data_IF_566267939362
#
_entry.id   IF_566267939362
#
_cell.length_a   1.000
_cell.length_b   1.000
_cell.length_c   1.000
_cell.angle_alpha   90.00
_cell.angle_beta   90.00
_cell.angle_gamma   90.00
#
_symmetry.space_group_name_H-M   'P 1'
#
loop_
_entity.id
_entity.type
_entity.pdbx_description
1 polymer ?
#
# COMPACT_ATOMS: atom_id res chain seq x y z
N UNK A 1 13.32 24.20 6.45
CA UNK A 1 13.93 22.59 6.59
C UNK A 1 13.64 21.80 7.18
N UNK A 2 13.09 20.21 7.21
CA UNK A 2 13.47 19.07 8.28
C UNK A 2 14.29 18.34 7.25
N UNK A 3 15.46 18.25 8.50
CA UNK A 3 16.83 17.37 8.40
C UNK A 3 16.37 16.00 7.94
N UNK A 4 16.56 15.74 6.47
CA UNK A 4 15.85 14.37 6.31
C UNK A 4 16.48 13.84 4.60
N UNK A 5 16.67 12.61 4.12
CA UNK A 5 17.21 12.16 2.58
C UNK A 5 16.28 11.49 2.05
N UNK A 6 15.58 11.97 1.18
CA UNK A 6 14.38 11.54 0.53
C UNK A 6 14.87 10.65 -0.87
N UNK A 7 15.14 9.19 -1.14
CA UNK A 7 15.01 9.01 -2.02
C UNK A 7 14.12 8.56 -3.09
N UNK A 8 13.39 8.90 -4.24
CA UNK A 8 11.83 8.80 -5.08
C UNK A 8 12.44 8.38 -6.17
N UNK A 9 12.47 6.91 -6.42
CA UNK A 9 11.93 6.49 -7.59
C UNK A 9 10.55 6.42 -8.39
N UNK A 10 10.34 7.06 -9.55
CA UNK A 10 9.77 7.22 -10.45
C UNK A 10 9.55 6.22 -11.65
N UNK A 11 8.65 5.96 -11.90
CA UNK A 11 8.71 4.34 -12.80
C UNK A 11 8.10 5.53 -13.76
N UNK A 12 8.62 5.92 -15.21
CA UNK A 12 7.99 6.19 -16.53
C UNK A 12 8.28 5.21 -17.44
N UNK A 13 7.29 5.08 -17.94
CA UNK A 13 6.81 4.32 -19.46
C UNK A 13 6.73 5.31 -20.53
N UNK A 14 7.87 5.74 -20.63
CA UNK A 14 8.19 6.86 -21.92
C UNK A 14 6.66 7.47 -22.71
N UNK A 15 5.81 8.03 -22.64
CA UNK A 15 4.84 8.39 -23.69
C UNK A 15 4.53 9.81 -23.57
N UNK A 16 5.13 10.55 -24.94
CA UNK A 16 4.96 11.75 -24.52
C UNK A 16 3.74 12.95 -24.46
N UNK A 17 2.53 11.97 -24.23
CA UNK A 17 1.47 12.56 -24.02
C UNK A 17 0.71 12.43 -22.12
N UNK A 18 2.07 11.81 -21.80
CA UNK A 18 2.94 11.53 -19.91
C UNK A 18 3.57 12.31 -19.32
N UNK A 19 4.25 13.08 -20.75
CA UNK A 19 5.14 14.13 -20.11
C UNK A 19 4.77 15.46 -18.98
N UNK A 20 3.73 15.77 -19.24
CA UNK A 20 3.14 16.67 -18.74
C UNK A 20 2.94 16.77 -17.23
N UNK A 21 3.02 15.06 -16.75
CA UNK A 21 2.22 14.69 -15.45
C UNK A 21 3.49 14.37 -14.57
N UNK A 22 4.74 13.79 -15.36
CA UNK A 22 6.18 13.77 -14.99
C UNK A 22 6.02 15.16 -14.03
N UNK A 23 6.50 16.28 -14.82
CA UNK A 23 6.72 17.75 -15.00
C UNK A 23 6.09 18.23 -13.97
N UNK A 24 4.50 18.13 -14.02
CA UNK A 24 3.83 18.24 -12.64
C UNK A 24 4.60 17.49 -11.07
N UNK A 25 4.42 16.51 -11.65
CA UNK A 25 5.15 15.45 -10.24
C UNK A 25 6.42 15.97 -9.60
N UNK A 26 7.12 16.07 -10.75
CA UNK A 26 8.61 16.98 -10.09
C UNK A 26 8.37 17.88 -10.04
N UNK A 27 7.58 19.04 -10.29
CA UNK A 27 7.58 20.23 -10.12
C UNK A 27 7.38 20.53 -8.27
N UNK A 28 6.14 19.35 -8.21
CA UNK A 28 5.98 19.34 -6.89
C UNK A 28 6.92 18.75 -6.11
N UNK A 29 7.72 18.74 -5.63
CA UNK A 29 8.94 18.12 -5.33
C UNK A 29 9.90 19.69 -4.75
N UNK A 30 9.65 20.84 -5.68
CA UNK A 30 10.01 22.18 -5.17
C UNK A 30 9.41 22.82 -4.13
N UNK A 31 8.03 22.18 -3.67
CA UNK A 31 7.09 22.15 -2.65
C UNK A 31 7.89 21.48 -1.20
N UNK A 32 8.45 20.78 -1.26
CA UNK A 32 8.90 19.92 -0.35
C UNK A 32 9.82 19.89 0.83
N UNK A 33 9.64 20.64 1.82
CA UNK A 33 10.44 21.59 2.90
C UNK A 33 11.82 20.47 3.48
N UNK A 34 12.49 19.74 2.86
CA UNK A 34 13.19 18.55 3.15
C UNK A 34 14.93 19.00 2.89
N UNK A 35 15.56 18.79 3.32
CA UNK A 35 16.90 19.39 3.36
C UNK A 35 17.38 18.56 2.29
N UNK A 36 17.32 16.99 1.75
CA UNK A 36 17.84 16.74 0.36
C UNK A 36 17.18 15.39 0.16
N UNK A 37 16.71 16.15 -1.41
CA UNK A 37 15.97 14.82 -1.98
C UNK A 37 16.68 14.63 -3.47
N UNK A 38 16.46 13.49 -3.50
CA UNK A 38 17.24 12.55 -4.80
C UNK A 38 16.38 11.91 -5.16
N UNK A 39 15.88 12.07 -6.64
CA UNK A 39 14.64 11.51 -7.77
C UNK A 39 15.53 10.66 -8.37
N UNK A 40 15.09 9.53 -8.80
CA UNK A 40 15.33 8.23 -10.05
C UNK A 40 14.34 8.24 -10.71
N UNK A 41 14.38 8.70 -12.30
CA UNK A 41 13.00 7.98 -13.07
C UNK A 41 14.12 7.29 -13.78
N UNK A 42 12.96 6.23 -13.56
CA UNK A 42 13.28 4.92 -14.18
C UNK A 42 12.79 4.63 -15.82
N UNK A 43 13.44 5.06 -16.54
CA UNK A 43 12.54 5.25 -18.42
C UNK A 43 12.76 3.93 -19.36
N UNK A 44 12.35 3.84 -19.94
CA UNK A 44 12.34 2.62 -21.05
C UNK A 44 13.17 2.88 -22.40
N UNK A 45 13.28 4.55 -22.77
CA UNK A 45 13.70 5.16 -23.57
C UNK A 45 15.12 6.41 -23.22
N UNK A 46 16.15 6.45 -23.92
CA UNK A 46 16.80 8.14 -23.74
C UNK A 46 16.56 8.74 -23.79
N UNK A 47 15.11 8.95 -25.09
CA UNK A 47 14.63 10.07 -25.76
C UNK A 47 14.41 11.43 -24.18
N UNK A 48 13.69 10.26 -22.89
CA UNK A 48 13.52 10.76 -21.53
C UNK A 48 14.47 12.34 -21.55
N UNK A 49 16.27 12.01 -21.03
CA UNK A 49 16.70 13.00 -20.81
C UNK A 49 17.18 14.15 -21.66
N UNK A 50 17.31 13.63 -23.24
CA UNK A 50 17.21 14.64 -23.74
C UNK A 50 15.77 15.84 -23.74
N UNK A 51 14.68 15.62 -23.30
CA UNK A 51 13.39 16.11 -23.17
C UNK A 51 13.21 16.86 -22.27
N UNK A 52 13.91 16.31 -21.21
CA UNK A 52 14.02 16.83 -19.64
C UNK A 52 14.54 17.52 -19.42
N UNK A 53 16.13 17.73 -20.02
CA UNK A 53 17.12 18.55 -19.68
C UNK A 53 17.61 19.82 -19.09
N UNK A 54 17.12 20.11 -19.90
CA UNK A 54 16.26 22.01 -19.39
C UNK A 54 15.71 22.37 -18.43
N UNK A 55 14.74 21.27 -18.21
CA UNK A 55 13.97 21.34 -17.10
C UNK A 55 14.47 20.86 -15.67
N UNK A 56 15.17 19.87 -15.96
CA UNK A 56 15.68 18.78 -14.72
C UNK A 56 16.31 20.20 -14.26
N UNK A 57 17.20 21.08 -15.18
CA UNK A 57 18.96 22.13 -14.51
C UNK A 57 17.70 23.66 -13.78
N UNK A 58 16.45 23.14 -13.91
CA UNK A 58 16.13 23.99 -13.08
C UNK A 58 15.58 23.75 -11.25
N UNK A 59 15.37 22.30 -11.37
CA UNK A 59 15.05 21.63 -9.84
C UNK A 59 16.22 21.78 -8.34
N UNK A 60 15.82 22.19 -7.84
CA UNK A 60 16.56 22.24 -6.49
C UNK A 60 17.09 21.23 -5.77
N UNK A 61 17.02 20.03 -6.68
CA UNK A 61 17.54 18.62 -5.99
C UNK A 61 17.93 18.04 -7.33
N UNK A 62 18.88 16.75 -7.11
CA UNK A 62 18.95 15.61 -7.85
C UNK A 62 18.27 15.08 -7.98
N UNK A 63 17.94 14.96 -9.70
CA UNK A 63 17.16 14.12 -10.62
C UNK A 63 18.20 13.06 -11.48
N UNK A 64 17.99 12.28 -11.64
CA UNK A 64 19.19 11.59 -12.14
C UNK A 64 17.95 10.20 -13.29
N UNK A 65 18.64 10.14 -14.01
CA UNK A 65 17.28 9.45 -15.40
C UNK A 65 18.11 7.95 -15.91
N UNK A 66 17.41 6.83 -15.06
CA UNK A 66 18.37 5.41 -15.42
C UNK A 66 16.95 4.55 -16.66
N UNK A 67 18.02 4.40 -17.86
CA UNK A 67 17.44 4.01 -19.10
C UNK A 67 17.49 2.25 -19.08
N UNK A 68 16.29 1.71 -19.35
CA UNK A 68 16.53 0.13 -19.24
C UNK A 68 15.73 -0.32 -20.42
N UNK A 69 16.65 -0.83 -21.65
CA UNK A 69 15.89 -1.16 -23.14
C UNK A 69 15.86 -2.38 -23.02
N UNK A 70 16.19 -3.12 -22.19
CA UNK A 70 16.27 -4.72 -22.36
C UNK A 70 15.86 -5.87 -21.11
N UNK A 71 14.46 -5.44 -21.00
CA UNK A 71 13.65 -5.86 -19.68
C UNK A 71 12.87 -7.43 -20.47
N UNK A 72 12.72 -8.14 -19.61
CA UNK A 72 11.81 -9.46 -19.66
C UNK A 72 10.84 -8.99 -20.21
N UNK A 73 10.12 -8.53 -19.37
CA UNK A 73 8.85 -7.81 -19.69
C UNK A 73 8.89 -6.36 -19.46
N UNK A 74 8.26 -5.40 -20.25
CA UNK A 74 8.18 -3.72 -20.62
C UNK A 74 7.94 -3.35 -19.27
N UNK A 75 6.87 -4.01 -18.63
CA UNK A 75 6.34 -3.64 -17.40
C UNK A 75 7.32 -3.90 -15.87
N UNK A 76 8.22 -4.51 -16.10
CA UNK A 76 8.75 -4.66 -15.51
C UNK A 76 10.05 -3.52 -15.03
N UNK A 77 10.05 -2.61 -15.81
CA UNK A 77 10.43 -1.12 -15.50
C UNK A 77 9.94 -0.45 -14.02
N UNK A 78 8.46 -1.26 -13.71
CA UNK A 78 7.91 -0.66 -12.47
C UNK A 78 8.63 -1.53 -11.19
N UNK A 79 9.84 -2.56 -11.23
CA UNK A 79 10.36 -3.17 -10.16
C UNK A 79 11.84 -3.01 -10.07
N UNK A 80 12.86 -2.15 -11.29
CA UNK A 80 13.82 -1.94 -11.52
C UNK A 80 14.42 -0.92 -10.06
N UNK A 81 13.76 -0.06 -9.76
CA UNK A 81 13.74 1.06 -8.38
C UNK A 81 14.71 -0.28 -7.01
N UNK A 82 14.26 -1.30 -6.92
CA UNK A 82 14.40 -2.42 -5.66
C UNK A 82 16.31 -2.16 -5.89
N UNK A 83 16.77 -2.93 -7.00
CA UNK A 83 18.08 -3.59 -6.79
C UNK A 83 18.46 -1.57 -6.68
N UNK A 84 18.14 -0.82 -7.08
CA UNK A 84 18.82 0.68 -6.23
C UNK A 84 18.36 0.97 -5.10
N UNK A 85 17.47 0.78 -4.59
CA UNK A 85 16.98 1.30 -3.00
C UNK A 85 17.78 0.35 -2.02
N UNK A 86 17.89 -1.10 -2.22
CA UNK A 86 18.37 -2.21 -1.85
C UNK A 86 20.10 -1.85 -1.85
N UNK A 87 20.34 -1.32 -2.33
CA UNK A 87 22.06 -0.93 -2.12
C UNK A 87 22.08 0.51 -1.39
N UNK A 88 21.18 1.69 -1.49
CA UNK A 88 20.89 2.52 -0.42
C UNK A 88 20.30 2.36 0.43
N UNK A 89 19.94 1.29 0.94
CA UNK A 89 19.19 1.26 2.11
C UNK A 89 19.48 2.13 3.60
N UNK A 90 20.88 2.04 3.65
CA UNK A 90 21.67 2.52 4.94
C UNK A 90 22.16 4.43 4.47
N UNK A 91 21.76 4.80 3.11
CA UNK A 91 22.32 6.45 2.53
C UNK A 91 21.06 7.06 2.47
N UNK A 92 20.34 6.46 2.95
CA UNK A 92 18.54 7.66 3.27
C UNK A 92 17.79 7.45 4.35
N UNK A 93 16.85 8.36 4.77
CA UNK A 93 16.21 8.07 5.67
C UNK A 93 14.64 7.73 5.19
N UNK A 94 13.82 7.90 4.37
CA UNK A 94 12.94 8.01 3.66
C UNK A 94 13.47 7.27 2.73
N UNK A 95 12.21 6.18 1.76
CA UNK A 95 12.30 5.99 0.45
C UNK A 95 11.00 6.02 -0.43
N UNK A 96 10.19 6.36 -1.40
CA UNK A 96 9.23 6.55 -2.17
C UNK A 96 9.61 6.32 -3.56
N UNK A 97 8.30 5.17 -3.59
CA UNK A 97 8.32 4.73 -4.81
C UNK A 97 6.89 5.43 -5.43
N UNK A 98 6.42 6.17 -6.82
CA UNK A 98 5.39 6.49 -7.10
C UNK A 98 5.93 6.09 -8.67
N UNK A 99 4.28 6.90 -9.72
CA UNK A 99 4.30 6.43 -11.06
C UNK A 99 4.36 8.01 -11.63
N UNK A 100 4.54 7.87 -12.89
CA UNK A 100 4.74 9.30 -13.57
C UNK A 100 3.88 10.41 -13.38
N UNK A 101 2.28 9.86 -12.73
CA UNK A 101 1.20 10.42 -13.37
C UNK A 101 0.65 10.63 -11.71
N UNK A 102 1.21 9.97 -10.70
CA UNK A 102 0.80 10.05 -9.24
C UNK A 102 1.82 11.13 -8.51
N UNK A 103 0.61 11.80 -7.82
CA UNK A 103 1.07 13.64 -7.39
C UNK A 103 1.00 13.34 -5.89
N UNK A 104 1.98 13.40 -4.88
CA UNK A 104 1.63 13.12 -3.70
C UNK A 104 2.03 14.58 -3.07
N UNK A 105 0.67 15.24 -2.69
CA UNK A 105 1.28 16.76 -2.03
C UNK A 105 2.09 16.91 -1.03
N UNK A 106 3.16 18.37 -0.77
CA UNK A 106 3.64 18.40 0.45
C UNK A 106 3.21 18.00 1.81
N UNK A 107 1.71 18.37 1.65
CA UNK A 107 0.45 18.72 3.00
C UNK A 107 0.61 16.96 3.26
N UNK A 108 0.24 16.14 2.51
CA UNK A 108 -0.02 14.63 2.43
C UNK A 108 0.99 13.86 2.54
N UNK A 109 2.32 14.10 2.36
CA UNK A 109 3.51 13.67 2.89
C UNK A 109 4.06 14.55 4.05
N UNK A 110 3.82 15.46 4.50
CA UNK A 110 4.26 16.25 5.81
C UNK A 110 3.38 15.32 6.91
N UNK A 111 1.87 14.79 6.08
CA UNK A 111 0.94 14.25 7.29
C UNK A 111 1.66 12.70 6.98
N UNK A 112 2.01 12.64 6.61
CA UNK A 112 2.64 11.26 6.75
C UNK A 112 4.14 11.12 7.59
N UNK A 113 5.14 12.09 7.54
CA UNK A 113 5.98 12.23 8.64
C UNK A 113 6.14 12.20 10.00
N UNK A 114 4.50 13.15 10.03
CA UNK A 114 4.00 13.46 11.73
C UNK A 114 3.35 12.07 12.04
N UNK A 115 2.58 11.45 11.31
CA UNK A 115 2.38 9.94 11.89
C UNK A 115 2.80 9.05 11.79
N UNK A 116 3.84 8.52 10.72
CA UNK A 116 4.12 7.01 10.13
C UNK A 116 4.62 6.75 11.33
N UNK A 117 6.00 6.82 12.19
CA UNK A 117 6.16 6.58 13.24
C UNK A 117 5.24 5.60 14.37
N UNK A 118 4.43 6.68 15.03
CA UNK A 118 3.02 6.04 15.86
C UNK A 118 2.23 5.42 15.29
N UNK A 119 1.72 5.22 13.66
CA UNK A 119 1.10 4.25 12.94
C UNK A 119 1.67 3.02 12.90
N UNK A 120 3.12 2.83 12.72
CA UNK A 120 3.82 2.07 12.69
C UNK A 120 4.28 0.85 13.73
N UNK A 121 4.38 1.51 14.48
CA UNK A 121 4.52 0.95 15.74
C UNK A 121 3.22 -0.14 16.23
N UNK A 122 2.34 0.58 15.52
CA UNK A 122 1.36 -0.69 15.76
C UNK A 122 0.71 -1.50 15.15
N UNK A 123 2.23 -1.99 14.15
CA UNK A 123 2.10 -2.96 13.02
C UNK A 123 1.67 -2.68 11.96
N UNK A 124 0.69 -1.12 11.76
CA UNK A 124 -0.11 -0.94 10.52
C UNK A 124 0.79 0.50 9.74
N UNK A 125 0.86 0.75 8.54
CA UNK A 125 1.51 1.02 7.28
C UNK A 125 0.30 2.39 7.71
N UNK A 126 0.55 3.63 7.59
CA UNK A 126 -0.03 4.83 6.94
C UNK A 126 0.43 4.69 5.93
N UNK A 127 -0.81 4.85 5.41
CA UNK A 127 -1.22 5.11 3.53
C UNK A 127 -1.83 6.28 2.92
N UNK A 128 -1.98 6.24 1.68
CA UNK A 128 -3.02 7.47 0.78
C UNK A 128 -4.45 7.11 0.43
N UNK A 129 -5.44 7.74 0.18
CA UNK A 129 -5.88 7.86 -0.36
C UNK A 129 -6.18 8.16 -1.84
N UNK A 130 -5.70 7.55 -2.61
CA UNK A 130 -5.46 8.01 -4.03
C UNK A 130 -7.01 8.38 -4.74
N UNK A 131 -6.86 10.10 -4.93
CA UNK A 131 -8.51 10.75 -5.55
C UNK A 131 -8.06 10.94 -6.72
N UNK A 132 -8.98 11.51 -7.41
CA UNK A 132 -9.14 12.23 -9.12
C UNK A 132 -10.04 13.48 -8.45
N UNK A 133 -9.66 14.53 -9.51
CA UNK A 133 -10.08 15.85 -9.07
C UNK A 133 -10.54 16.58 -10.96
N UNK A 134 -10.99 16.17 -11.25
CA UNK A 134 -11.34 16.25 -12.65
C UNK A 134 -11.30 18.26 -13.12
N UNK A 135 -12.23 18.76 -12.33
CA UNK A 135 -12.92 19.88 -12.28
C UNK A 135 -12.80 21.13 -11.48
N UNK A 136 -11.35 20.55 -10.40
CA UNK A 136 -10.85 21.10 -8.61
C UNK A 136 -11.97 21.12 -7.79
N UNK A 137 -13.48 21.15 -8.47
CA UNK A 137 -14.12 21.19 -7.09
C UNK A 137 -14.93 20.23 -6.28
N UNK A 138 -14.20 18.82 -6.98
CA UNK A 138 -14.65 17.44 -6.58
C UNK A 138 -13.60 16.24 -6.39
N UNK A 139 -13.56 16.08 -5.17
CA UNK A 139 -12.59 14.69 -4.88
C UNK A 139 -13.30 13.15 -5.18
N UNK A 140 -13.34 12.56 -6.44
CA UNK A 140 -13.01 11.16 -6.66
C UNK A 140 -12.62 9.89 -5.68
N UNK A 141 -12.85 8.69 -5.11
CA UNK A 141 -11.48 8.37 -4.74
C UNK A 141 -11.20 6.78 -5.45
N UNK A 142 -10.48 7.12 -6.29
CA UNK A 142 -9.89 6.65 -7.75
C UNK A 142 -9.96 4.99 -7.79
N UNK A 143 -10.04 4.64 -7.25
CA UNK A 143 -10.08 3.05 -6.58
C UNK A 143 -11.65 2.35 -6.32
N UNK A 144 -12.49 3.52 -5.88
CA UNK A 144 -13.59 3.00 -5.73
C UNK A 144 -15.01 3.09 -6.73
N UNK A 145 -15.38 2.34 -6.44
CA UNK A 145 -16.57 1.84 -7.86
C UNK A 145 -17.99 2.19 -6.82
N UNK A 146 -18.25 1.88 -5.57
CA UNK A 146 -19.37 2.77 -4.76
C UNK A 146 -18.78 2.83 -3.90
N UNK A 147 -19.75 3.61 -2.98
CA UNK A 147 -19.35 3.95 -1.68
C UNK A 147 -19.12 2.49 -0.47
N UNK A 148 -18.39 2.35 0.57
CA UNK A 148 -18.35 1.22 1.50
C UNK A 148 -19.27 1.29 2.30
N UNK A 149 -19.20 0.40 3.10
CA UNK A 149 -19.77 0.14 4.55
C UNK A 149 -19.19 1.18 5.51
N UNK A 150 -20.02 1.59 6.37
CA UNK A 150 -19.39 2.69 7.33
C UNK A 150 -17.83 1.74 7.89
N UNK A 151 -17.08 1.94 8.35
CA UNK A 151 -15.79 1.14 9.01
C UNK A 151 -15.86 1.19 10.44
N UNK A 152 -15.05 0.58 11.06
CA UNK A 152 -15.08 0.57 12.20
C UNK A 152 -13.55 1.88 12.69
N UNK A 153 -13.47 2.64 13.44
CA UNK A 153 -12.59 3.56 13.33
C UNK A 153 -11.86 3.19 14.86
N UNK A 154 -10.68 3.11 14.41
CA UNK A 154 -10.09 3.21 16.12
C UNK A 154 -9.07 4.27 16.18
N UNK A 155 -8.54 4.89 17.32
CA UNK A 155 -7.33 5.88 17.67
C UNK A 155 -6.04 5.53 18.04
N UNK A 156 -5.12 6.12 17.45
CA UNK A 156 -3.80 5.83 17.43
C UNK A 156 -3.16 7.33 17.79
N UNK A 157 -3.02 7.57 18.94
CA UNK A 157 -1.98 9.27 19.60
C UNK A 157 -3.55 9.51 19.80
N UNK A 158 -3.76 10.54 19.65
CA UNK A 158 -4.64 11.53 19.19
C UNK A 158 -5.81 11.71 17.52
N UNK A 159 -5.14 10.86 17.00
CA UNK A 159 -5.89 10.57 15.63
C UNK A 159 -6.39 9.65 15.18
N UNK A 160 -7.71 9.77 14.76
CA UNK A 160 -8.81 8.57 14.69
C UNK A 160 -8.33 7.83 13.03
N UNK A 161 -7.94 7.01 12.69
CA UNK A 161 -8.04 5.88 11.51
C UNK A 161 -8.55 4.71 11.52
N UNK A 162 -8.79 4.72 9.68
CA UNK A 162 -9.54 3.44 9.63
C UNK A 162 -8.88 2.14 8.34
N UNK A 163 -9.10 1.18 8.31
CA UNK A 163 -8.95 0.34 7.81
C UNK A 163 -9.46 0.41 5.85
N UNK A 164 -9.18 1.11 4.78
CA UNK A 164 -9.81 0.77 3.43
C UNK A 164 -9.90 -0.40 3.31
N UNK A 165 -11.15 -0.54 2.59
CA UNK A 165 -11.72 -1.98 1.93
C UNK A 165 -10.69 -2.02 0.31
N UNK A 166 -10.57 -0.86 -0.08
CA UNK A 166 -9.43 -0.99 -1.20
C UNK A 166 -8.25 -0.13 -1.08
N UNK A 167 -7.21 -0.80 -0.57
CA UNK A 167 -5.76 0.03 -0.33
C UNK A 167 -5.15 -0.11 -0.99
N UNK A 168 -5.47 0.12 -2.22
CA UNK A 168 -4.34 0.59 -3.37
C UNK A 168 -4.41 1.70 -3.86
N UNK A 169 -3.11 2.56 -4.23
CA UNK A 169 -2.77 3.35 -4.27
C UNK A 169 -1.66 4.13 -4.96
N UNK A 170 -1.14 2.90 -5.52
CA UNK A 170 -0.03 3.28 -7.06
C UNK A 170 1.06 3.81 -6.65
N UNK A 171 1.26 3.95 -5.22
CA UNK A 171 2.56 4.20 -4.93
C UNK A 171 2.73 3.57 -2.85
N UNK A 172 4.13 3.96 -2.74
CA UNK A 172 4.54 3.62 -1.25
C UNK A 172 5.57 4.37 -0.73
N UNK A 173 5.31 4.89 0.40
CA UNK A 173 6.61 5.75 1.24
C UNK A 173 6.83 5.28 2.63
N UNK A 174 8.40 4.75 3.02
CA UNK A 174 8.42 4.23 3.80
C UNK A 174 10.09 4.83 4.15
N UNK A 175 9.93 4.75 6.08
CA UNK A 175 10.64 5.38 6.66
C UNK A 175 11.91 3.87 6.02
N UNK A 176 13.51 4.67 7.05
CA UNK A 176 14.51 3.42 6.67
C UNK A 176 13.93 1.90 7.02
N UNK A 177 13.43 1.94 8.59
CA UNK A 177 12.86 0.82 9.42
C UNK A 177 12.37 0.10 8.14
N UNK A 178 11.10 0.88 7.88
CA UNK A 178 10.00 0.01 6.89
C UNK A 178 11.05 -0.33 5.29
N UNK A 179 11.79 -0.09 5.03
CA UNK A 179 12.44 -0.31 4.04
C UNK A 179 13.43 -1.22 4.00
N UNK A 180 13.99 -1.55 5.37
CA UNK A 180 14.69 -2.29 5.69
C UNK A 180 13.80 -3.65 6.58
N UNK A 181 12.53 -3.37 6.65
CA UNK A 181 11.54 -4.70 6.66
C UNK A 181 11.54 -4.89 5.40
N UNK A 182 10.68 -3.77 4.55
CA UNK A 182 10.54 -4.28 3.15
C UNK A 182 11.23 -5.18 2.51
N UNK A 183 12.62 -5.27 2.50
CA UNK A 183 13.75 -5.72 1.48
C UNK A 183 13.69 -7.12 1.34
N UNK A 184 13.38 -7.63 3.47
CA UNK A 184 13.39 -9.04 3.35
C UNK A 184 11.65 -9.63 3.15
N UNK A 185 10.99 -9.49 2.77
CA UNK A 185 9.68 -9.49 2.70
C UNK A 185 10.32 -10.40 1.16
N UNK A 186 8.61 -12.09 1.36
CA UNK A 186 8.61 -12.34 0.08
C UNK A 186 8.34 -11.41 -1.06
N UNK A 187 7.11 -10.28 -0.86
CA UNK A 187 6.72 -9.30 -1.76
C UNK A 187 7.89 -8.91 -2.32
N UNK A 188 9.44 -8.65 -1.61
CA UNK A 188 10.36 -7.61 -2.22
C UNK A 188 11.16 -9.22 -3.30
N UNK A 189 11.53 -10.24 -2.71
CA UNK A 189 12.23 -11.45 -3.48
C UNK A 189 11.37 -11.68 -4.71
N UNK A 190 10.03 -12.30 -4.70
CA UNK A 190 9.51 -12.83 -5.88
C UNK A 190 8.40 -11.41 -6.29
N UNK A 191 7.92 -10.72 -5.79
CA UNK A 191 6.72 -9.93 -6.12
C UNK A 191 5.84 -10.18 -6.25
N UNK A 192 5.44 -11.31 -5.12
CA UNK A 192 4.02 -12.20 -4.83
C UNK A 192 3.55 -11.23 -3.69
N UNK A 193 2.69 -9.88 -3.97
CA UNK A 193 2.33 -9.07 -3.14
C UNK A 193 0.45 -9.19 -3.05
N UNK A 194 0.53 -10.58 -3.74
CA UNK A 194 -1.36 -10.90 -3.82
C UNK A 194 -1.74 -10.53 -5.54
N UNK A 195 -3.19 -10.03 -5.90
CA UNK A 195 -3.74 -10.24 -6.93
C UNK A 195 -3.35 -8.50 -7.58
N UNK A 196 -3.42 -8.96 -8.78
CA UNK A 196 -3.00 -7.45 -9.69
C UNK A 196 -1.67 -8.17 -10.75
N UNK A 197 -1.32 -7.11 -11.74
CA UNK A 197 -0.44 -7.33 -12.60
C UNK A 197 0.80 -6.79 -12.38
N UNK A 198 1.90 -6.73 -13.44
CA UNK A 198 3.40 -6.78 -13.03
C UNK A 198 3.41 -5.37 -12.66
N UNK A 199 2.48 -4.57 -12.88
CA UNK A 199 2.74 -2.81 -12.19
C UNK A 199 2.13 -2.61 -10.84
N UNK A 200 0.77 -3.06 -10.58
CA UNK A 200 -0.12 -3.44 -9.71
C UNK A 200 0.99 -3.65 -8.59
N UNK A 201 1.35 -4.98 -8.63
CA UNK A 201 2.09 -5.43 -7.89
C UNK A 201 3.58 -4.55 -7.12
N UNK A 202 4.12 -4.31 -8.06
CA UNK A 202 5.53 -3.17 -7.90
C UNK A 202 4.89 -2.03 -6.67
N UNK A 203 3.87 -1.15 -7.42
CA UNK A 203 3.02 -0.46 -6.36
C UNK A 203 2.22 -0.58 -5.02
N UNK A 204 2.37 -2.07 -4.78
CA UNK A 204 1.68 -2.24 -3.50
C UNK A 204 2.48 -2.23 -1.98
N UNK A 205 3.81 -2.38 -2.58
CA UNK A 205 4.55 -2.25 -1.58
C UNK A 205 4.60 -3.25 -0.40
N UNK A 206 4.55 -3.20 0.83
CA UNK A 206 4.17 -4.09 1.81
C UNK A 206 2.38 -3.70 2.85
N UNK A 207 1.93 -3.78 1.66
CA UNK A 207 0.55 -3.56 1.71
C UNK A 207 0.00 -4.87 1.93
N UNK A 208 0.20 -5.97 1.22
CA UNK A 208 -0.59 -7.32 1.24
C UNK A 208 0.52 -8.24 1.62
N UNK A 209 1.90 -8.00 2.34
CA UNK A 209 2.83 -8.98 2.84
C UNK A 209 2.32 -10.05 3.10
N UNK A 210 1.03 -9.39 4.64
CA UNK A 210 0.29 -10.31 5.05
C UNK A 210 -0.50 -11.47 4.35
N UNK A 211 -1.12 -12.11 3.70
CA UNK A 211 -1.85 -13.02 2.82
C UNK A 211 -3.39 -12.75 3.32
N UNK A 212 -3.45 -12.56 4.59
CA UNK A 212 -4.62 -12.62 5.11
C UNK A 212 -5.50 -11.04 5.35
N UNK A 213 -4.79 -10.42 5.68
CA UNK A 213 -5.17 -8.75 5.77
C UNK A 213 -4.17 -7.64 5.42
N UNK A 214 -4.20 -6.27 4.95
CA UNK A 214 -3.58 -5.17 4.53
C UNK A 214 -3.14 -4.43 5.86
N UNK A 215 -1.77 -4.02 5.83
CA UNK A 215 -1.43 -3.53 7.07
C UNK A 215 -2.05 -1.62 7.23
N UNK A 216 -2.26 -1.07 5.85
CA UNK A 216 -2.79 -0.08 5.34
C UNK A 216 -4.04 0.91 6.41
N UNK A 217 -3.14 1.62 6.81
CA UNK A 217 -4.73 2.61 7.62
C UNK A 217 -4.61 3.76 7.06
N UNK A 218 -5.66 4.92 7.44
CA UNK A 218 -5.81 5.94 6.67
C UNK A 218 -6.41 6.68 8.02
N UNK A 219 -5.78 8.14 8.07
CA UNK A 219 -6.61 9.04 8.72
C UNK A 219 -7.80 9.69 8.67
N UNK A 220 -8.41 9.92 9.10
CA UNK A 220 -10.27 9.75 8.89
C UNK A 220 -10.48 11.27 10.61
N UNK A 221 -11.16 12.05 9.71
CA UNK A 221 -11.43 13.40 10.88
C UNK A 221 -12.55 12.49 12.28
N UNK A 222 -13.20 12.94 13.11
CA UNK A 222 -13.97 12.86 14.11
C UNK A 222 -15.21 12.93 13.69
N UNK A 223 -15.66 13.70 12.40
CA UNK A 223 -17.28 13.60 11.88
C UNK A 223 -17.28 12.74 10.98
N UNK A 224 -16.00 11.95 10.33
CA UNK A 224 -16.05 11.11 9.35
C UNK A 224 -15.44 11.68 7.87
N UNK A 225 -15.23 13.10 7.88
CA UNK A 225 -14.76 13.72 6.55
C UNK A 225 -13.11 13.08 6.83
N UNK A 226 -12.08 13.52 5.34
CA UNK A 226 -10.74 12.98 5.13
C UNK A 226 -9.71 14.83 5.69
N UNK A 227 -8.89 14.65 6.16
CA UNK A 227 -7.95 15.51 6.68
C UNK A 227 -7.39 15.80 4.87
N UNK A 228 -6.93 16.73 4.67
CA UNK A 228 -6.02 16.99 3.20
C UNK A 228 -5.23 15.83 3.50
N UNK A 229 -4.34 16.21 4.12
CA UNK A 229 -3.09 14.97 4.59
C UNK A 229 -2.85 13.71 3.81
N UNK A 230 -4.56 13.31 4.08
CA UNK A 230 -4.65 11.37 3.78
C UNK A 230 -4.92 11.29 1.87
N UNK A 231 -4.79 12.84 0.97
CA UNK A 231 -4.59 12.40 -0.73
C UNK A 231 -3.97 12.53 -1.45
N UNK A 232 -3.73 11.95 -2.37
CA UNK A 232 -2.57 11.91 -3.52
C UNK A 232 -3.23 11.93 -4.80
N UNK A 233 -2.87 12.14 -5.91
CA UNK A 233 -3.86 12.67 -6.80
C UNK A 233 -3.23 11.74 -7.69
N UNK A 234 -4.04 11.14 -8.89
CA UNK A 234 -3.68 10.45 -9.98
C UNK A 234 -4.32 11.71 -11.17
N UNK A 235 -3.08 12.14 -11.67
CA UNK A 235 -3.30 13.19 -12.52
C UNK A 235 -4.29 13.42 -13.58
N UNK A 236 -4.05 11.72 -14.32
CA UNK A 236 -4.91 12.09 -15.77
C UNK A 236 -6.54 11.98 -15.56
N UNK A 237 -6.93 12.21 -14.15
CA UNK A 237 -8.24 12.02 -14.03
C UNK A 237 -8.95 11.14 -14.97
N UNK A 238 -8.99 10.25 -15.60
CA UNK A 238 -9.28 9.37 -16.73
C UNK A 238 -10.09 8.63 -16.43
N UNK A 239 -10.53 8.10 -15.04
CA UNK A 239 -11.35 7.06 -14.40
C UNK A 239 -12.77 7.77 -14.06
N UNK A 240 -12.75 9.14 -13.36
CA UNK A 240 -13.92 9.57 -13.10
C UNK A 240 -14.32 10.28 -14.57
N UNK A 241 -13.73 10.49 -15.38
CA UNK A 241 -14.36 11.25 -16.45
C UNK A 241 -15.06 9.91 -17.61
N UNK A 242 -13.80 9.06 -17.73
CA UNK A 242 -14.37 7.85 -18.71
C UNK A 242 -15.70 7.38 -17.85
N UNK A 243 -16.76 7.35 -19.14
CA UNK A 243 -17.82 6.74 -18.65
C UNK A 243 -17.60 4.86 -18.90
N UNK A 244 -16.96 4.67 -19.34
CA UNK A 244 -16.40 3.14 -19.34
C UNK A 244 -15.59 2.27 -18.55
N UNK A 245 -14.97 3.06 -17.48
CA UNK A 245 -14.72 2.70 -16.46
C UNK A 245 -15.63 2.47 -15.21
N UNK A 246 -15.29 1.64 -14.45
CA UNK A 246 -16.18 1.09 -12.67
C UNK A 246 -15.54 1.96 -11.91
N UNK A 247 -14.29 2.32 -12.04
CA UNK A 247 -13.60 3.21 -10.91
C UNK A 247 -13.94 5.00 -10.87
N UNK A 248 -13.56 5.33 -9.73
CA UNK A 248 -13.42 7.15 -9.34
C UNK A 248 -15.20 7.27 -9.40
N UNK A 249 -15.68 6.65 -8.98
CA UNK A 249 -17.65 6.50 -9.20
C UNK A 249 -18.41 7.10 -7.75
N UNK A 250 -17.28 7.34 -6.72
CA UNK A 250 -17.71 7.73 -5.86
C UNK A 250 -16.87 8.92 -5.13
N UNK A 251 -17.21 10.45 -4.95
CA UNK A 251 -17.03 11.40 -4.18
C UNK A 251 -15.95 10.69 -2.59
N UNK A 252 -15.37 11.52 -2.22
CA UNK A 252 -14.93 11.19 -0.97
C UNK A 252 -15.46 11.46 0.28
N UNK A 253 -16.78 12.46 -0.28
CA UNK A 253 -17.80 12.70 0.68
C UNK A 253 -18.79 12.16 1.49
N UNK A 254 -18.93 10.94 0.24
CA UNK A 254 -19.94 10.10 -0.23
C UNK A 254 -19.30 8.42 0.33
N UNK A 255 -18.30 8.54 0.72
CA UNK A 255 -17.59 7.30 0.55
C UNK A 255 -18.07 6.34 1.61
N UNK A 256 -18.86 6.78 2.66
CA UNK A 256 -19.44 5.67 3.61
C UNK A 256 -20.76 5.76 3.60
N UNK A 257 -21.23 4.22 3.68
CA UNK A 257 -22.53 3.66 3.86
C UNK A 257 -23.03 3.65 5.34
N UNK A 258 -23.76 4.70 5.63
CA UNK A 258 -24.40 4.60 7.26
C UNK A 258 -23.82 5.30 8.06
N UNK A 259 -23.62 5.41 9.71
CA UNK A 259 -23.12 5.80 10.65
C UNK A 259 -21.60 5.44 10.93
N UNK A 260 -20.62 5.92 11.27
CA UNK A 260 -19.26 5.40 11.97
C UNK A 260 -19.40 5.23 13.19
N UNK A 261 -18.82 4.06 13.26
CA UNK A 261 -18.59 3.68 14.52
C UNK A 261 -17.36 3.51 15.19
N UNK A 262 -17.12 5.27 16.08
CA UNK A 262 -15.72 4.25 17.18
C UNK A 262 -15.98 2.90 17.91
N UNK A 263 -14.62 2.32 17.79
CA UNK A 263 -14.52 1.73 18.82
C UNK A 263 -13.10 2.48 19.99
N UNK A 264 -13.37 2.18 21.22
CA UNK A 264 -12.07 2.52 21.92
C UNK A 264 -10.65 1.82 21.79
N UNK A 265 -9.75 2.22 21.51
CA UNK A 265 -8.34 1.61 21.76
C UNK A 265 -7.91 0.36 21.91
N UNK A 266 -8.63 0.53 23.44
CA UNK A 266 -8.14 -1.19 24.30
C UNK A 266 -8.78 -2.04 23.11
N UNK A 267 -10.36 -1.82 22.64
CA UNK A 267 -11.13 -2.58 22.31
C UNK A 267 -10.78 -3.37 20.88
N UNK A 268 -9.86 -2.28 20.45
CA UNK A 268 -10.03 -2.14 18.87
C UNK A 268 -8.36 -3.60 18.87
N UNK A 269 -7.48 -3.07 19.76
CA UNK A 269 -6.74 -3.52 20.23
C UNK A 269 -6.57 -5.08 20.45
N UNK A 270 -7.82 -5.17 21.58
CA UNK A 270 -8.02 -6.45 21.86
C UNK A 270 -8.48 -7.82 21.13
N UNK A 271 -9.57 -6.68 20.35
CA UNK A 271 -10.29 -7.33 19.10
C UNK A 271 -9.50 -8.33 18.12
N UNK A 272 -8.17 -7.10 17.43
CA UNK A 272 -7.46 -7.36 16.46
C UNK A 272 -6.65 -8.56 17.29
N UNK A 273 -6.37 -8.57 18.36
CA UNK A 273 -5.24 -9.38 19.14
C UNK A 273 -5.92 -10.42 19.11
N UNK A 274 -6.99 -10.67 19.70
CA UNK A 274 -8.04 -11.60 19.56
C UNK A 274 -8.79 -12.60 18.14
N UNK A 275 -8.20 -11.59 17.35
CA UNK A 275 -8.38 -12.27 15.88
C UNK A 275 -7.44 -12.78 14.89
N UNK A 276 -5.86 -11.80 15.62
CA UNK A 276 -4.43 -13.11 15.26
C UNK A 276 -4.81 -14.30 16.12
N UNK A 277 -4.25 -13.81 17.62
CA UNK A 277 -4.54 -15.44 18.40
C UNK A 277 -5.80 -16.05 17.82
N UNK A 278 -7.03 -15.97 17.46
CA UNK A 278 -7.70 -17.32 17.08
C UNK A 278 -7.31 -17.48 15.61
N UNK A 279 -6.96 -17.01 15.17
CA UNK A 279 -6.68 -17.75 13.54
C UNK A 279 -4.88 -18.53 14.28
N UNK A 280 -4.22 -17.69 14.60
CA UNK A 280 -3.10 -18.57 15.28
C UNK A 280 -3.02 -19.74 16.40
N UNK A 281 -3.70 -19.40 16.66
CA UNK A 281 -3.96 -20.60 17.74
C UNK A 281 -5.37 -21.42 17.48
N UNK A 282 -6.05 -21.49 16.61
CA UNK A 282 -7.23 -22.35 15.98
C UNK A 282 -6.55 -23.02 15.47
N UNK A 283 -4.93 -22.84 14.40
CA UNK A 283 -3.91 -23.44 13.70
C UNK A 283 -3.39 -24.18 14.60
N UNK A 284 -3.02 -23.85 15.57
CA UNK A 284 -2.13 -24.99 17.01
C UNK A 284 -2.75 -25.68 17.40
N UNK A 285 -3.74 -24.93 17.56
CA UNK A 285 -4.77 -26.18 18.71
C UNK A 285 -5.72 -27.00 18.00
N UNK A 286 -6.15 -27.02 16.43
CA UNK A 286 -6.63 -27.84 15.07
C UNK A 286 -5.26 -28.83 15.32
N UNK A 287 -4.21 -28.51 15.37
CA UNK A 287 -3.12 -29.73 14.89
C UNK A 287 -2.23 -30.43 16.59
N UNK A 288 -2.59 -30.02 17.58
CA UNK A 288 -2.41 -30.37 18.28
C UNK A 288 -3.83 -31.24 19.09
N UNK A 289 -5.38 -30.76 18.53
CA UNK A 289 -5.96 -31.43 18.65
C UNK A 289 -6.46 -32.48 17.71
N UNK A 290 -5.77 -32.82 16.64
CA UNK A 290 -5.73 -34.55 15.62
C UNK A 290 -4.56 -34.60 15.88
N UNK A 291 -3.43 -34.28 16.57
CA UNK A 291 -2.36 -34.98 17.24
C UNK A 291 -2.66 -36.19 18.39
N UNK A 292 -3.44 -35.00 18.88
CA UNK A 292 -3.82 -35.65 20.40
C UNK A 292 -5.18 -36.75 20.34
N UNK A 293 -5.71 -36.46 19.26
CA UNK A 293 -7.01 -37.24 19.40
C UNK A 293 -6.60 -38.50 18.24
N UNK A 294 -5.59 -38.35 17.70
CA UNK A 294 -4.51 -39.44 17.30
C UNK A 294 -3.95 -40.76 17.78
N UNK A 295 -3.32 -39.59 19.35
CA UNK A 295 -2.50 -40.41 19.95
C UNK A 295 -3.30 -41.55 21.33
N UNK A 296 -4.05 -40.80 21.77
CA UNK A 296 -4.79 -40.92 23.06
C UNK A 296 -6.12 -41.50 23.29
N UNK A 297 -7.29 -41.20 21.69
CA UNK A 297 -8.13 -41.94 21.52
C UNK A 297 -8.04 -43.14 20.81
N UNK A 298 -8.61 -44.44 21.45
CA UNK A 298 -8.67 -46.19 21.02
C UNK A 298 -8.93 -46.27 19.66
N UNK A 299 -8.52 -46.72 18.56
CA UNK A 299 -9.05 -46.83 16.99
C UNK A 299 -10.40 -46.97 16.99
N UNK A 300 -11.21 -47.99 17.91
CA UNK A 300 -12.70 -48.15 18.03
C UNK A 300 -13.58 -47.21 18.10
N UNK A 301 -12.76 -45.93 19.50
CA UNK A 301 -13.67 -44.79 19.51
C UNK A 301 -13.62 -43.69 18.50
N UNK A 302 -12.72 -44.17 17.48
CA UNK A 302 -12.76 -42.83 16.69
C UNK A 302 -12.51 -43.24 15.14
N UNK A 303 -13.25 -44.66 14.89
CA UNK A 303 -14.00 -45.08 13.73
C UNK A 303 -15.44 -45.08 13.83
N UNK A 304 -16.13 -44.80 15.29
CA UNK A 304 -17.64 -44.91 15.86
C UNK A 304 -18.00 -43.14 15.60
N UNK A 305 -16.54 -41.74 15.66
CA UNK A 305 -16.71 -40.85 15.72
C UNK A 305 -16.73 -40.42 13.96
N UNK A 306 -15.96 -41.01 12.88
CA UNK A 306 -16.08 -40.96 11.86
C UNK A 306 -17.18 -40.89 10.94
N UNK A 307 -17.97 -41.83 11.84
CA UNK A 307 -19.53 -41.93 11.25
C UNK A 307 -20.49 -40.96 11.45
N UNK A 308 -20.01 -40.04 12.42
CA UNK A 308 -21.16 -39.10 13.16
C UNK A 308 -20.29 -37.41 12.47
N UNK A 309 -19.46 -37.60 11.53
CA UNK A 309 -18.83 -36.37 11.33
C UNK A 309 -19.32 -36.06 9.62
N UNK A 310 -19.28 -34.42 9.02
CA UNK A 310 -19.43 -34.40 7.79
C UNK A 310 -17.88 -34.93 6.92
N UNK A 311 -18.82 -35.21 6.07
CA UNK A 311 -17.31 -36.16 4.78
C UNK A 311 -16.12 -35.23 4.60
N UNK A 312 -16.70 -33.75 4.72
CA UNK A 312 -15.36 -32.61 4.49
C UNK A 312 -13.96 -32.81 5.63
N UNK A 313 -14.76 -33.54 6.82
CA UNK A 313 -13.51 -33.02 8.31
C UNK A 313 -13.00 -34.65 8.29
N UNK A 314 -14.08 -35.66 7.69
CA UNK A 314 -13.45 -37.21 7.86
C UNK A 314 -12.15 -37.02 6.78
N UNK A 315 -12.74 -36.19 5.60
CA UNK A 315 -11.20 -36.42 4.29
C UNK A 315 -9.83 -35.91 4.93
N UNK A 316 -9.75 -34.80 5.65
CA UNK A 316 -9.18 -34.13 6.59
C UNK A 316 -8.05 -34.72 7.31
N UNK A 317 -8.91 -35.62 8.58
CA UNK A 317 -8.09 -37.05 9.61
C UNK A 317 -7.69 -38.08 9.36
N UNK A 318 -7.66 -38.02 7.73
CA UNK A 318 -7.71 -39.33 7.21
C UNK A 318 -5.98 -39.27 6.47
N UNK A 319 -5.50 -38.18 5.81
CA UNK A 319 -4.41 -37.25 5.29
C UNK A 319 -3.16 -37.50 6.06
N UNK A 320 -3.40 -37.40 7.36
CA UNK A 320 -2.23 -36.99 8.28
C UNK A 320 -1.39 -38.61 8.30
N UNK A 321 -1.59 -39.55 7.37
CA UNK A 321 -0.74 -40.82 7.54
C UNK A 321 0.13 -40.93 6.19
N UNK A 322 1.13 -39.73 6.23
CA UNK A 322 2.50 -40.29 5.04
C UNK A 322 3.53 -39.44 5.90
#
# INVERSE_FOLDING_TARGET
>A
MIQTKLLVHIAFHYNPDREQYLFKVLENFKNYEISDIHVIIDTNTEETKEKLQDFLDTLPFTVDIHTHLNLDHPFNLTWTHREHMLKHVEDYDVFMYIEDDILIPWIAFKGWLAENEAVYKTGKIRGFLRVENPNGDKLYAADYRQPMPAPVIWTIGSQYYFSPLRPYHACWVYSRIQMQEFIKTQAWIDGNTGAGGIREKAASGMMWVYKFYHRLVLPINSDGTFPEEVFIYHLPNNYSTDPNTSFAKTSTEELFQGKIKYKNSFDGFMTYYHQLIQEKYLKIIKSYFIKMYQLVVPKKVREYFKQLLPESLVTKLSVVRR
#
